data_IF_307558137329
#
_entry.id   IF_307558137329
#
_cell.length_a   1.000
_cell.length_b   1.000
_cell.length_c   1.000
_cell.angle_alpha   90.00
_cell.angle_beta   90.00
_cell.angle_gamma   90.00
#
_symmetry.space_group_name_H-M   'P 1'
#
loop_
_entity.id
_entity.type
_entity.pdbx_description
1 polymer ?
#
# COMPACT_ATOMS: atom_id res chain seq x y z
N UNK A 1 40.14 3.84 18.77
CA UNK A 1 38.59 3.00 18.07
C UNK A 1 38.89 2.23 18.25
N UNK A 2 38.03 1.25 18.89
CA UNK A 2 38.61 -0.08 18.49
C UNK A 2 37.93 -0.88 17.03
N UNK A 3 38.52 -2.06 16.44
CA UNK A 3 38.07 -2.21 15.33
C UNK A 3 37.03 -2.91 15.40
N UNK A 4 36.14 -3.15 14.60
CA UNK A 4 35.22 -3.95 14.25
C UNK A 4 35.40 -4.58 12.97
N UNK A 5 34.63 -5.59 13.71
CA UNK A 5 34.62 -7.09 12.21
C UNK A 5 33.37 -7.24 12.27
N UNK A 6 33.17 -7.68 10.96
CA UNK A 6 31.81 -8.35 9.99
C UNK A 6 32.22 -9.02 9.12
N UNK A 7 31.47 -10.49 9.35
CA UNK A 7 31.22 -11.50 8.13
C UNK A 7 30.38 -11.26 7.31
N UNK A 8 30.45 -12.02 5.63
CA UNK A 8 29.06 -11.87 4.88
C UNK A 8 29.40 -13.15 4.15
N UNK A 9 28.60 -13.94 4.18
CA UNK A 9 28.21 -14.80 3.15
C UNK A 9 28.50 -14.57 1.63
N UNK A 10 29.28 -14.54 0.50
CA UNK A 10 28.83 -14.25 -0.89
C UNK A 10 27.72 -14.37 -1.74
N UNK A 11 27.30 -15.61 -1.06
CA UNK A 11 26.08 -15.91 -1.63
C UNK A 11 24.67 -15.33 -1.04
N UNK A 12 24.76 -13.98 0.21
CA UNK A 12 24.05 -13.17 0.98
C UNK A 12 24.27 -11.52 0.39
N UNK A 13 25.22 -11.37 -0.55
CA UNK A 13 26.14 -9.79 -1.27
C UNK A 13 24.79 -9.88 -2.42
N UNK A 14 24.41 -8.55 -2.43
CA UNK A 14 23.55 -8.44 -3.44
C UNK A 14 24.27 -7.86 -4.80
N UNK A 15 24.71 -8.89 -5.59
CA UNK A 15 25.06 -8.64 -7.34
C UNK A 15 24.91 -7.35 -7.41
N UNK A 16 23.72 -6.90 -7.66
CA UNK A 16 23.15 -5.47 -8.52
C UNK A 16 23.92 -3.95 -7.90
N UNK A 17 25.04 -4.32 -6.67
CA UNK A 17 25.90 -3.29 -6.11
C UNK A 17 27.31 -3.69 -6.84
N UNK A 18 27.11 -4.16 -8.09
CA UNK A 18 28.45 -4.71 -8.46
C UNK A 18 28.72 -4.00 -9.88
N UNK A 19 30.00 -3.67 -10.58
CA UNK A 19 29.77 -3.25 -12.11
C UNK A 19 29.58 -4.36 -12.90
N UNK A 20 29.62 -5.24 -12.86
CA UNK A 20 29.72 -6.22 -13.32
C UNK A 20 28.31 -7.51 -13.71
N UNK A 21 27.98 -7.87 -14.81
CA UNK A 21 26.77 -8.28 -14.84
C UNK A 21 26.86 -9.39 -13.60
N UNK A 22 25.67 -9.52 -13.37
CA UNK A 22 25.41 -10.93 -12.13
C UNK A 22 25.43 -12.20 -12.69
N UNK A 23 24.83 -12.30 -14.25
CA UNK A 23 24.92 -13.83 -14.90
C UNK A 23 26.31 -14.09 -14.95
N UNK A 24 27.34 -13.20 -15.18
CA UNK A 24 29.02 -13.65 -15.46
C UNK A 24 29.17 -14.10 -13.97
N UNK A 25 28.79 -13.25 -12.85
CA UNK A 25 29.30 -13.43 -11.47
C UNK A 25 28.75 -14.67 -10.83
N UNK A 26 27.42 -15.47 -11.42
CA UNK A 26 26.72 -16.69 -11.01
C UNK A 26 27.65 -17.77 -11.85
N UNK A 27 28.06 -18.70 -10.81
CA UNK A 27 28.86 -19.69 -11.65
C UNK A 27 30.76 -19.58 -11.12
N UNK A 28 30.53 -19.03 -11.71
CA UNK A 28 32.46 -18.13 -11.49
C UNK A 28 32.93 -17.56 -9.88
N UNK A 29 32.89 -18.77 -8.90
CA UNK A 29 33.58 -18.33 -7.51
C UNK A 29 34.76 -17.32 -7.57
N UNK A 30 35.50 -17.78 -8.24
CA UNK A 30 36.76 -16.99 -7.99
C UNK A 30 36.41 -15.56 -8.53
N UNK A 31 35.68 -15.41 -9.48
CA UNK A 31 35.21 -13.96 -9.90
C UNK A 31 34.59 -12.88 -8.92
N UNK A 32 33.42 -13.78 -8.27
CA UNK A 32 32.90 -13.32 -7.12
C UNK A 32 33.20 -12.98 -6.31
N UNK A 33 33.78 -13.65 -5.58
CA UNK A 33 35.50 -13.62 -4.34
C UNK A 33 35.92 -12.24 -4.85
N UNK A 34 36.84 -12.54 -6.17
CA UNK A 34 37.12 -11.21 -6.37
C UNK A 34 36.89 -9.73 -6.14
N UNK A 35 35.37 -10.03 -7.17
CA UNK A 35 34.92 -8.35 -7.04
C UNK A 35 34.35 -7.92 -6.03
N UNK A 36 33.92 -9.10 -5.00
CA UNK A 36 33.18 -8.64 -3.94
C UNK A 36 34.62 -8.02 -2.80
N UNK A 37 35.61 -8.48 -2.76
CA UNK A 37 36.62 -8.27 -2.56
C UNK A 37 37.00 -6.77 -2.83
N UNK A 38 37.22 -6.82 -4.04
CA UNK A 38 37.76 -5.14 -4.33
C UNK A 38 36.52 -3.90 -4.35
N UNK A 39 35.17 -4.49 -4.27
CA UNK A 39 34.42 -3.57 -4.04
C UNK A 39 33.99 -3.07 -2.14
N UNK A 40 34.68 -3.71 -1.05
CA UNK A 40 34.48 -4.27 0.24
C UNK A 40 36.28 -2.37 0.16
N UNK A 41 36.89 -3.11 -0.49
CA UNK A 41 38.26 -2.93 -0.76
C UNK A 41 38.50 -0.95 -1.11
N UNK A 42 37.48 -0.80 -2.35
CA UNK A 42 37.45 0.21 -2.54
C UNK A 42 36.71 1.15 -1.61
N UNK A 43 35.19 0.56 -1.13
CA UNK A 43 34.41 1.46 -0.28
C UNK A 43 35.16 1.96 1.25
N UNK A 44 35.72 0.74 1.40
CA UNK A 44 36.73 1.49 2.82
C UNK A 44 38.23 2.20 2.50
N UNK A 45 38.81 2.24 1.14
CA UNK A 45 39.94 3.51 1.13
C UNK A 45 39.31 4.62 1.29
N UNK A 46 37.80 5.00 0.62
CA UNK A 46 37.38 6.04 0.91
C UNK A 46 37.33 6.88 2.15
N UNK A 47 36.96 5.71 3.56
CA UNK A 47 36.88 6.10 4.71
C UNK A 47 37.98 6.37 5.50
N UNK A 48 38.38 7.13 6.79
CA UNK A 48 39.02 7.19 7.46
C UNK A 48 39.65 6.67 8.03
N UNK A 49 40.94 5.81 8.42
CA UNK A 49 41.58 4.94 9.57
C UNK A 49 42.15 3.33 8.81
N UNK A 50 42.30 2.31 9.18
CA UNK A 50 42.66 1.34 8.39
C UNK A 50 41.47 0.41 8.68
N UNK A 51 41.26 -0.54 7.11
CA UNK A 51 40.83 -1.55 6.69
C UNK A 51 41.77 -2.87 6.23
N UNK A 52 41.04 -3.62 6.59
CA UNK A 52 41.55 -5.12 5.84
C UNK A 52 40.60 -6.03 5.81
N UNK A 53 40.29 -6.12 4.50
CA UNK A 53 39.21 -7.19 3.30
C UNK A 53 40.10 -8.17 3.49
N UNK A 54 39.48 -9.85 3.70
CA UNK A 54 40.25 -11.00 3.27
C UNK A 54 38.80 -12.00 2.96
N UNK A 55 38.90 -12.65 1.84
CA UNK A 55 37.58 -13.17 0.96
C UNK A 55 38.43 -14.58 0.73
N UNK A 56 37.46 -15.62 1.05
CA UNK A 56 37.55 -16.91 0.74
C UNK A 56 36.48 -17.38 -0.16
N UNK A 57 35.88 -18.83 -0.81
CA UNK A 57 35.37 -18.97 -1.91
C UNK A 57 33.71 -19.14 -0.89
N UNK A 58 33.69 -18.63 0.18
CA UNK A 58 32.50 -18.69 0.99
C UNK A 58 31.92 -17.67 1.73
N UNK A 59 32.66 -16.99 2.31
CA UNK A 59 32.72 -15.87 2.97
C UNK A 59 33.48 -14.72 2.71
N UNK A 60 33.33 -13.20 3.14
CA UNK A 60 34.27 -12.47 3.28
C UNK A 60 34.49 -11.60 4.56
N UNK A 61 35.15 -11.31 5.23
CA UNK A 61 35.38 -10.77 6.53
C UNK A 61 36.43 -9.49 6.32
N UNK A 62 35.57 -8.53 6.75
CA UNK A 62 36.17 -6.75 6.54
C UNK A 62 36.17 -6.55 8.32
N UNK A 63 37.99 -6.64 8.49
CA UNK A 63 38.20 -5.51 9.36
C UNK A 63 38.18 -4.19 9.46
N UNK A 64 37.36 -2.82 10.26
CA UNK A 64 37.78 -1.63 9.87
C UNK A 64 38.07 -0.91 11.35
N UNK A 65 39.15 -0.44 11.51
CA UNK A 65 39.37 0.68 12.47
C UNK A 65 39.30 2.04 12.39
N UNK A 66 38.37 2.75 12.47
CA UNK A 66 38.18 4.06 11.95
C UNK A 66 38.95 5.17 13.04
N UNK A 67 39.34 6.08 12.19
CA UNK A 67 40.54 7.03 12.76
C UNK A 67 40.13 8.09 13.97
N UNK A 68 38.36 8.18 13.27
CA UNK A 68 37.18 9.19 13.76
C UNK A 68 35.82 8.96 13.97
N UNK A 69 35.13 9.81 15.06
CA UNK A 69 33.90 9.03 15.17
C UNK A 69 33.39 10.03 13.53
N UNK A 70 33.88 10.57 12.99
CA UNK A 70 33.08 11.20 12.03
C UNK A 70 32.71 10.40 10.51
N UNK A 71 34.03 9.40 10.60
CA UNK A 71 34.19 7.75 9.79
C UNK A 71 33.39 7.12 9.78
N UNK A 72 32.41 7.08 10.92
CA UNK A 72 31.46 6.18 11.55
C UNK A 72 30.16 6.62 10.83
N UNK A 73 29.90 7.71 10.55
CA UNK A 73 28.99 8.33 10.30
C UNK A 73 29.04 8.82 8.82
N UNK A 74 30.28 8.77 8.00
CA UNK A 74 30.52 8.02 6.89
C UNK A 74 30.02 7.08 5.93
N UNK A 75 30.35 5.49 6.64
CA UNK A 75 30.14 4.55 6.64
C UNK A 75 28.51 4.51 7.03
N UNK A 76 27.57 4.78 7.75
CA UNK A 76 26.58 4.84 8.05
C UNK A 76 25.51 5.55 6.91
N UNK A 77 26.15 6.93 6.31
CA UNK A 77 25.49 6.99 4.70
C UNK A 77 25.54 6.58 3.91
N UNK A 78 26.88 5.53 3.74
CA UNK A 78 26.93 4.97 2.69
C UNK A 78 25.88 3.68 2.99
N UNK A 79 25.74 3.56 3.97
CA UNK A 79 24.56 2.24 4.60
C UNK A 79 23.35 2.42 3.92
N UNK A 80 22.70 3.71 4.01
CA UNK A 80 21.71 4.33 3.93
C UNK A 80 21.51 4.11 2.34
N UNK A 81 22.58 4.55 1.42
CA UNK A 81 22.25 4.28 -0.10
C UNK A 81 21.96 2.60 -0.29
N UNK A 82 22.68 1.48 0.44
CA UNK A 82 22.20 0.32 0.26
C UNK A 82 20.46 0.02 1.33
N UNK A 83 20.75 0.46 1.72
CA UNK A 83 18.76 0.62 2.46
C UNK A 83 17.84 0.62 1.82
N UNK A 84 18.02 2.04 0.38
CA UNK A 84 17.30 2.41 -0.43
C UNK A 84 17.28 1.63 -1.46
N UNK A 85 18.41 0.85 -2.24
CA UNK A 85 18.81 0.03 -3.42
C UNK A 85 17.75 -1.16 -2.82
N UNK A 86 17.57 -1.41 -1.22
CA UNK A 86 16.89 -3.08 -0.64
C UNK A 86 18.13 -3.90 -0.96
N UNK A 87 19.28 -3.53 -0.50
CA UNK A 87 20.37 -4.16 -0.60
C UNK A 87 20.59 -4.87 1.28
N UNK A 88 19.60 -5.33 2.06
CA UNK A 88 19.73 -5.78 3.08
C UNK A 88 20.52 -6.38 3.81
N UNK A 89 20.70 -7.54 3.09
CA UNK A 89 21.61 -9.11 3.50
C UNK A 89 22.64 -8.29 3.43
N UNK A 90 23.27 -7.14 1.97
CA UNK A 90 24.54 -6.66 2.55
C UNK A 90 24.84 -6.23 3.41
N UNK A 91 23.82 -4.75 3.76
CA UNK A 91 24.12 -4.03 4.82
C UNK A 91 24.11 -4.38 6.06
N UNK A 92 23.12 -5.29 6.49
CA UNK A 92 22.92 -5.64 7.64
C UNK A 92 23.85 -6.42 8.62
N UNK A 93 25.00 -7.05 8.17
CA UNK A 93 25.90 -7.53 8.88
C UNK A 93 26.98 -6.04 9.74
N UNK A 94 26.52 -5.32 8.01
CA UNK A 94 27.79 -3.41 8.98
C UNK A 94 26.59 -2.94 10.10
N UNK A 95 25.62 -2.73 9.96
CA UNK A 95 24.80 -2.72 10.87
C UNK A 95 24.47 -3.05 12.11
N UNK A 96 24.96 -4.45 12.35
CA UNK A 96 25.03 -5.23 13.71
C UNK A 96 26.20 -4.76 14.33
N UNK A 97 27.43 -5.26 12.97
CA UNK A 97 28.70 -4.44 13.97
C UNK A 97 29.16 -3.48 14.26
N UNK A 98 28.42 -2.08 13.75
CA UNK A 98 28.58 -1.11 14.23
C UNK A 98 27.41 -0.93 15.52
N UNK A 99 26.45 -1.42 15.63
CA UNK A 99 25.02 -1.52 16.90
C UNK A 99 25.87 -2.10 17.89
N UNK A 100 26.59 -2.58 17.51
CA UNK A 100 27.53 -3.54 19.05
C UNK A 100 29.38 -2.72 19.57
N UNK A 101 29.51 -2.05 18.24
CA UNK A 101 30.78 -1.09 18.85
C UNK A 101 30.79 0.24 19.12
N UNK A 102 29.41 0.43 18.26
CA UNK A 102 28.95 1.79 18.26
C UNK A 102 27.34 1.73 19.45
N UNK A 103 27.05 1.36 20.51
CA UNK A 103 26.17 1.19 21.31
C UNK A 103 25.19 2.84 21.97
N UNK A 104 25.83 4.14 21.84
CA UNK A 104 25.43 4.99 21.89
C UNK A 104 25.13 5.76 20.70
N UNK A 105 25.37 5.09 19.08
CA UNK A 105 25.23 6.16 17.94
C UNK A 105 23.36 5.81 17.89
N UNK A 106 23.05 6.87 17.68
CA UNK A 106 21.14 6.51 17.84
C UNK A 106 21.19 6.16 15.65
N UNK A 107 21.74 7.07 15.24
CA UNK A 107 21.43 6.44 13.62
C UNK A 107 21.87 5.39 13.04
N UNK A 108 22.52 4.53 14.06
CA UNK A 108 23.30 3.45 13.70
C UNK A 108 21.57 2.03 13.95
N UNK A 109 21.38 2.46 15.30
CA UNK A 109 20.45 1.61 16.36
C UNK A 109 18.82 2.50 14.99
N UNK A 110 18.77 3.31 14.79
CA UNK A 110 17.64 3.75 13.50
C UNK A 110 17.35 3.06 12.41
N UNK A 111 18.47 2.97 11.43
CA UNK A 111 18.96 2.31 10.28
C UNK A 111 18.74 1.13 10.64
N UNK A 112 19.15 0.24 11.51
CA UNK A 112 19.61 -1.11 12.06
C UNK A 112 17.92 -1.44 12.01
N UNK A 113 17.38 -1.32 12.98
CA UNK A 113 15.87 -1.12 13.55
C UNK A 113 15.23 -0.92 12.24
N UNK A 114 15.05 -0.06 11.32
CA UNK A 114 14.20 0.08 10.19
C UNK A 114 14.65 -1.02 8.94
N UNK A 115 15.51 -1.53 8.99
CA UNK A 115 15.94 -2.49 8.30
C UNK A 115 15.42 -3.84 8.32
N UNK A 116 15.87 -4.11 10.38
CA UNK A 116 14.92 -5.13 10.80
C UNK A 116 13.69 -5.58 10.47
N UNK A 117 12.79 -4.46 10.37
CA UNK A 117 11.45 -4.08 10.34
C UNK A 117 10.34 -4.67 9.18
N UNK A 118 11.79 -4.05 8.21
CA UNK A 118 11.12 -4.41 6.68
C UNK A 118 11.58 -5.71 6.20
N UNK A 119 12.80 -6.72 7.19
CA UNK A 119 12.76 -8.00 6.78
C UNK A 119 11.95 -8.74 7.78
N UNK A 120 10.43 -8.07 8.78
CA UNK A 120 10.00 -8.81 9.51
C UNK A 120 10.13 -9.15 11.12
N UNK A 121 11.91 -8.99 11.40
CA UNK A 121 12.42 -9.17 12.77
C UNK A 121 11.67 -8.12 13.21
N UNK A 122 10.53 -8.29 13.57
CA UNK A 122 9.88 -7.23 14.39
C UNK A 122 10.56 -6.97 15.88
N UNK A 123 10.56 -8.11 16.59
CA UNK A 123 10.92 -8.18 18.27
C UNK A 123 12.61 -7.29 18.16
N UNK A 124 13.59 -7.92 17.06
CA UNK A 124 14.86 -7.17 17.42
C UNK A 124 14.70 -5.61 16.65
N UNK A 125 13.84 -5.28 15.43
CA UNK A 125 13.46 -4.23 15.35
C UNK A 125 13.45 -3.07 16.69
N UNK A 126 12.04 -3.49 17.05
CA UNK A 126 11.49 -2.93 18.21
C UNK A 126 12.81 -2.36 19.41
N UNK A 127 13.45 -3.53 20.14
CA UNK A 127 14.42 -3.49 20.98
C UNK A 127 15.64 -2.37 19.66
N UNK A 128 15.95 -2.27 18.53
CA UNK A 128 17.19 -1.14 17.95
C UNK A 128 16.32 0.20 18.21
N UNK A 129 15.06 0.50 17.34
CA UNK A 129 14.59 1.50 17.75
C UNK A 129 13.89 1.85 19.29
N UNK A 130 13.78 1.34 20.01
CA UNK A 130 13.45 1.89 21.57
C UNK A 130 15.11 2.14 22.08
N UNK A 131 16.22 1.64 21.60
CA UNK A 131 17.60 2.22 22.05
C UNK A 131 17.47 3.67 21.56
N UNK A 132 17.40 4.14 19.98
CA UNK A 132 17.25 4.95 19.32
C UNK A 132 16.35 6.03 19.50
N UNK A 133 15.30 5.87 20.21
CA UNK A 133 14.35 6.99 20.85
C UNK A 133 15.30 7.31 22.32
N UNK A 134 15.55 6.23 22.96
CA UNK A 134 15.93 6.66 24.10
C UNK A 134 17.62 7.43 23.73
N UNK A 135 18.31 7.43 22.95
CA UNK A 135 19.49 7.85 22.70
C UNK A 135 19.23 9.44 22.45
N UNK A 136 18.29 9.47 21.36
CA UNK A 136 17.68 10.97 21.25
C UNK A 136 15.89 11.03 21.04
N UNK A 137 15.34 11.21 22.18
CA UNK A 137 14.10 11.52 22.33
C UNK A 137 13.40 12.37 21.47
N UNK A 138 13.97 13.54 20.86
CA UNK A 138 13.43 14.45 20.21
C UNK A 138 13.44 14.16 18.57
N UNK A 139 13.99 12.61 18.33
CA UNK A 139 14.24 11.75 16.77
C UNK A 139 12.61 11.45 16.79
N UNK A 140 11.93 12.50 16.17
CA UNK A 140 10.38 12.05 15.15
C UNK A 140 10.73 10.86 14.32
N UNK A 141 11.18 11.30 13.10
CA UNK A 141 11.58 10.08 12.96
C UNK A 141 11.86 8.44 13.31
N UNK A 142 12.47 8.45 14.64
CA UNK A 142 12.65 7.37 15.36
C UNK A 142 11.60 7.22 16.46
N UNK A 143 10.61 7.72 16.30
CA UNK A 143 9.33 7.86 17.09
C UNK A 143 8.65 6.97 15.88
N UNK A 144 8.33 7.56 15.15
CA UNK A 144 7.56 7.15 13.88
C UNK A 144 8.07 5.80 13.14
N UNK A 145 8.86 5.30 13.12
CA UNK A 145 9.79 4.02 12.93
C UNK A 145 9.38 2.47 14.01
N UNK A 146 9.46 3.40 15.30
CA UNK A 146 9.21 2.24 16.56
C UNK A 146 7.61 2.27 16.58
N UNK A 147 6.92 3.22 16.09
CA UNK A 147 5.48 3.13 15.90
C UNK A 147 4.54 2.13 14.66
N UNK A 148 5.64 2.43 13.87
CA UNK A 148 5.68 1.04 12.38
C UNK A 148 5.70 -0.12 12.82
N UNK A 149 7.10 -0.72 13.46
CA UNK A 149 7.32 -1.38 13.87
C UNK A 149 6.22 -2.20 15.37
N UNK A 150 5.79 -1.46 15.82
CA UNK A 150 4.74 -1.88 16.74
C UNK A 150 3.24 -2.26 15.85
N UNK A 151 2.77 -1.36 14.79
CA UNK A 151 2.08 -1.62 14.73
C UNK A 151 2.05 -2.92 13.11
N UNK A 152 3.02 -3.31 12.61
CA UNK A 152 3.49 -4.33 12.24
C UNK A 152 3.38 -5.61 12.90
N UNK A 153 3.82 -5.73 14.49
CA UNK A 153 4.04 -6.57 15.82
C UNK A 153 2.35 -6.82 15.75
N UNK A 154 1.64 -6.37 15.63
CA UNK A 154 -0.13 -6.09 16.06
C UNK A 154 0.25 -5.29 17.66
N UNK A 155 0.85 -4.77 18.26
CA UNK A 155 1.02 -3.63 19.45
C UNK A 155 0.61 -2.50 19.18
N UNK A 156 -1.46 -2.50 18.72
CA UNK A 156 -1.29 -1.42 18.11
C UNK A 156 -1.52 -0.19 19.61
N UNK A 157 -1.61 -0.25 21.14
CA UNK A 157 -1.41 0.48 21.76
C UNK A 157 0.32 1.24 21.57
N UNK A 158 0.99 0.31 22.14
CA UNK A 158 2.21 0.97 21.74
C UNK A 158 2.73 1.74 20.22
N UNK A 159 2.19 1.26 19.56
CA UNK A 159 2.07 1.75 17.95
C UNK A 159 1.87 3.17 18.10
N UNK A 160 0.37 2.94 18.74
CA UNK A 160 -0.37 4.61 19.27
C UNK A 160 0.46 5.77 19.52
N UNK A 161 1.00 5.04 20.81
CA UNK A 161 1.81 6.31 21.45
C UNK A 161 3.13 6.36 20.78
N UNK A 162 4.11 5.78 20.27
CA UNK A 162 5.12 5.86 19.37
C UNK A 162 4.37 7.16 18.33
N UNK A 163 3.43 6.32 17.76
CA UNK A 163 2.81 7.86 16.60
C UNK A 163 3.12 9.33 17.17
N UNK A 164 1.88 8.96 18.11
CA UNK A 164 1.84 10.27 18.72
C UNK A 164 3.01 11.46 19.20
N UNK A 165 3.82 10.31 19.93
CA UNK A 165 5.25 11.36 19.95
C UNK A 165 6.01 11.61 18.62
N UNK A 166 5.82 10.97 17.61
CA UNK A 166 5.91 11.70 16.80
C UNK A 166 5.34 12.75 15.99
N UNK A 167 4.35 12.84 15.96
CA UNK A 167 3.26 13.88 15.62
C UNK A 167 3.42 15.06 16.58
N UNK A 168 3.76 14.92 18.24
CA UNK A 168 4.28 15.97 18.75
C UNK A 168 5.46 16.64 18.47
N UNK A 169 6.59 16.26 18.15
CA UNK A 169 8.02 16.23 17.89
C UNK A 169 7.41 17.04 16.22
N UNK A 170 7.36 16.52 15.31
CA UNK A 170 6.83 16.99 14.36
C UNK A 170 5.61 16.97 13.69
N UNK A 171 4.33 17.79 13.79
CA UNK A 171 2.92 18.06 13.55
C UNK A 171 3.24 18.26 11.94
N UNK A 172 3.91 18.11 11.03
CA UNK A 172 3.67 18.46 9.66
C UNK A 172 4.54 17.13 9.21
N UNK A 173 5.24 15.99 10.04
CA UNK A 173 5.38 15.29 9.23
C UNK A 173 4.16 14.05 8.26
N UNK A 174 3.89 14.18 7.08
CA UNK A 174 2.93 14.00 6.33
C UNK A 174 2.78 12.01 6.39
N UNK A 175 4.39 11.52 6.49
CA UNK A 175 4.15 9.96 6.70
C UNK A 175 3.61 9.54 8.08
N UNK A 176 4.00 10.35 9.54
CA UNK A 176 3.27 10.05 10.46
C UNK A 176 1.77 10.16 10.82
N UNK A 177 1.33 11.20 9.93
CA UNK A 177 0.02 11.30 10.50
C UNK A 177 -0.70 10.49 9.17
N UNK A 178 -0.19 9.80 8.14
CA UNK A 178 -0.50 8.89 7.43
C UNK A 178 -1.12 7.32 7.98
N UNK A 179 0.02 7.31 9.07
CA UNK A 179 0.61 6.29 9.65
C UNK A 179 -0.41 6.15 11.10
N UNK A 180 -0.57 7.37 12.07
CA UNK A 180 -1.39 7.40 13.08
C UNK A 180 -2.72 7.60 12.85
N UNK A 181 -2.91 8.27 11.37
CA UNK A 181 -4.50 8.58 10.78
C UNK A 181 -5.31 7.08 10.72
N UNK A 182 -4.48 6.26 9.31
CA UNK A 182 -4.59 4.93 9.59
C UNK A 182 -4.80 3.86 10.69
N UNK A 183 -3.98 3.62 11.85
CA UNK A 183 -3.83 3.22 12.80
C UNK A 183 -5.47 3.62 13.61
N UNK A 184 -5.97 4.84 13.78
CA UNK A 184 -7.32 4.98 14.32
C UNK A 184 -8.16 4.82 13.45
N UNK A 185 -8.34 5.12 12.10
CA UNK A 185 -9.38 4.87 11.15
C UNK A 185 -10.01 3.60 11.53
N UNK A 186 -9.98 2.22 12.14
CA UNK A 186 -10.64 1.02 12.65
C UNK A 186 -11.59 1.82 14.15
N UNK A 187 -10.60 2.46 15.07
CA UNK A 187 -11.03 2.56 16.51
C UNK A 187 -11.67 3.90 16.97
N UNK A 188 -11.35 4.97 16.10
CA UNK A 188 -12.28 6.24 15.91
C UNK A 188 -12.09 6.85 14.80
N UNK A 189 -12.79 6.51 13.89
CA UNK A 189 -12.63 6.96 12.26
C UNK A 189 -12.50 8.55 11.64
N UNK A 190 -13.38 9.46 13.16
CA UNK A 190 -13.26 10.61 13.01
C UNK A 190 -12.34 11.01 13.68
N UNK A 191 -11.32 10.72 14.25
CA UNK A 191 -10.05 10.83 14.86
C UNK A 191 -8.79 10.69 13.41
N UNK A 192 -9.32 9.85 12.81
CA UNK A 192 -8.24 8.93 11.71
C UNK A 192 -8.38 9.98 10.69
N UNK A 193 -9.47 10.32 10.61
CA UNK A 193 -10.05 11.22 9.32
C UNK A 193 -9.10 12.67 9.02
N UNK A 194 -9.24 13.19 10.14
CA UNK A 194 -8.37 14.63 11.03
C UNK A 194 -7.10 14.55 10.30
N UNK A 195 -6.28 13.19 10.73
CA UNK A 195 -4.82 12.90 10.60
C UNK A 195 -4.77 13.06 8.73
N UNK A 196 -5.25 11.88 8.64
CA UNK A 196 -5.57 11.14 7.02
C UNK A 196 -5.94 12.40 6.08
N UNK A 197 -6.43 13.56 6.83
CA UNK A 197 -7.17 14.39 5.87
C UNK A 197 -5.39 15.70 5.60
N UNK A 198 -4.94 15.71 6.93
CA UNK A 198 -3.81 16.83 6.72
C UNK A 198 -2.65 15.96 6.17
N UNK A 199 -2.54 14.67 6.38
CA UNK A 199 -1.80 13.67 5.34
C UNK A 199 -2.26 13.86 3.87
N UNK A 200 -3.10 14.08 3.68
CA UNK A 200 -3.10 13.85 2.22
C UNK A 200 -3.10 15.37 1.99
N UNK A 201 -3.09 16.28 2.16
CA UNK A 201 -2.75 17.50 2.16
C UNK A 201 -0.98 17.75 1.52
N UNK A 202 -0.58 17.08 2.83
CA UNK A 202 1.15 16.77 2.59
C UNK A 202 1.26 16.37 1.45
N UNK A 203 0.60 15.27 1.38
CA UNK A 203 1.37 14.49 0.46
C UNK A 203 -0.08 14.13 -1.02
N UNK A 204 0.17 14.96 -1.68
CA UNK A 204 -0.68 14.67 -2.56
C UNK A 204 -0.84 13.61 -3.72
N UNK A 205 0.52 13.23 -3.95
CA UNK A 205 1.28 12.25 -5.11
C UNK A 205 1.59 10.94 -4.22
N UNK A 206 1.77 10.89 -2.57
CA UNK A 206 1.59 9.55 -2.45
C UNK A 206 0.14 8.85 -2.07
N UNK A 207 0.35 7.97 -3.07
CA UNK A 207 -0.75 6.82 -3.53
C UNK A 207 -1.38 6.51 -2.09
N UNK A 208 -0.43 5.41 -1.06
CA UNK A 208 -0.62 5.27 0.15
C UNK A 208 -1.48 6.10 0.92
N UNK A 209 -1.03 7.32 1.02
CA UNK A 209 -2.20 8.69 1.73
C UNK A 209 -2.98 8.72 1.06
N UNK A 210 -3.50 9.00 -0.30
CA UNK A 210 -4.55 8.73 -0.70
C UNK A 210 -5.53 8.03 -0.56
N UNK A 211 -5.12 6.65 -0.46
CA UNK A 211 -5.81 5.60 -0.63
C UNK A 211 -6.38 5.43 0.92
N UNK A 212 -5.51 5.98 1.83
CA UNK A 212 -6.17 5.31 3.43
C UNK A 212 -6.89 6.42 3.69
N UNK A 213 -6.82 7.71 2.99
CA UNK A 213 -7.96 8.90 3.20
C UNK A 213 -9.36 8.49 2.52
N UNK A 214 -9.22 7.96 1.27
CA UNK A 214 -10.53 7.67 0.72
C UNK A 214 -11.21 6.57 1.75
N UNK A 215 -10.39 5.11 2.36
CA UNK A 215 -10.85 4.43 2.78
C UNK A 215 -11.73 5.18 4.22
N UNK A 216 -11.12 5.93 5.03
CA UNK A 216 -11.42 6.61 5.79
C UNK A 216 -12.65 7.54 5.57
N UNK A 217 -12.65 7.67 4.58
CA UNK A 217 -13.80 9.17 4.32
C UNK A 217 -15.41 7.84 3.73
N UNK A 218 -15.01 6.34 3.34
CA UNK A 218 -16.07 6.14 3.62
C UNK A 218 -16.61 5.22 4.63
N UNK A 219 -15.39 4.99 5.46
CA UNK A 219 -15.94 4.94 7.22
C UNK A 219 -16.75 6.13 8.01
N UNK A 220 -16.45 6.69 7.85
CA UNK A 220 -17.32 8.17 8.36
C UNK A 220 -17.98 8.84 7.61
N UNK A 221 -18.94 7.82 6.37
CA UNK A 221 -19.92 8.28 5.52
C UNK A 221 -19.89 8.74 4.64
N UNK A 222 -18.72 9.58 4.30
CA UNK A 222 -18.53 10.69 3.00
C UNK A 222 -18.50 9.70 1.57
N UNK A 223 -19.19 8.82 1.37
CA UNK A 223 -18.78 8.02 0.34
C UNK A 223 -18.66 8.55 -1.46
N UNK A 224 -19.65 10.20 -1.55
CA UNK A 224 -18.76 10.31 -2.56
C UNK A 224 -17.56 10.94 -2.64
N UNK A 225 -16.90 11.63 -1.19
CA UNK A 225 -15.62 12.11 -1.74
C UNK A 225 -14.46 10.99 -1.42
N UNK A 226 -14.90 9.80 -1.03
CA UNK A 226 -14.26 8.57 -1.00
C UNK A 226 -13.97 8.19 -2.60
N UNK A 227 -15.28 8.10 -3.23
CA UNK A 227 -15.09 7.39 -4.27
C UNK A 227 -14.01 8.52 -5.43
N UNK A 228 -14.49 9.53 -5.49
CA UNK A 228 -13.34 10.60 -6.11
C UNK A 228 -12.26 10.72 -6.08
N UNK A 229 -11.67 10.53 -4.42
CA UNK A 229 -10.33 10.08 -3.76
C UNK A 229 -9.83 9.32 -4.47
N UNK A 230 -10.45 7.81 -4.12
CA UNK A 230 -9.75 6.45 -4.91
C UNK A 230 -9.67 6.41 -6.31
N UNK A 231 -10.60 7.29 -7.35
CA UNK A 231 -10.20 7.53 -8.47
C UNK A 231 -8.68 8.07 -8.52
N UNK A 232 -8.75 9.00 -7.91
CA UNK A 232 -7.58 9.76 -8.05
C UNK A 232 -6.14 9.25 -7.41
N UNK A 233 -6.31 8.55 -6.82
CA UNK A 233 -5.68 7.73 -6.13
C UNK A 233 -5.20 6.33 -7.21
N UNK A 234 -6.02 5.76 -7.92
CA UNK A 234 -6.02 4.82 -9.25
C UNK A 234 -5.08 5.55 -10.12
N UNK A 235 -5.21 7.00 -10.10
CA UNK A 235 -4.90 7.99 -11.19
C UNK A 235 -2.89 8.05 -10.91
N UNK A 236 -2.49 8.46 -10.00
CA UNK A 236 -1.49 8.64 -9.79
C UNK A 236 -0.27 6.94 -9.75
N UNK A 237 -0.82 5.88 -10.02
CA UNK A 237 -0.04 4.89 -9.99
C UNK A 237 -0.88 3.69 -10.63
N UNK A 238 -1.36 3.38 -11.66
CA UNK A 238 -2.15 2.63 -12.53
C UNK A 238 -2.01 1.07 -12.51
N UNK A 239 -0.76 0.48 -12.09
CA UNK A 239 0.23 -0.69 -12.26
C UNK A 239 0.28 -0.98 -10.62
N UNK A 240 -0.24 -0.33 -9.48
CA UNK A 240 -0.04 -0.59 -8.37
C UNK A 240 -1.31 -2.08 -7.67
N UNK A 241 -0.12 -2.92 -6.85
CA UNK A 241 -1.32 -3.29 -5.54
C UNK A 241 -1.94 -2.37 -4.93
N UNK A 242 -2.12 -1.28 -4.78
CA UNK A 242 -2.80 -0.11 -3.77
C UNK A 242 -3.60 -0.08 -5.06
N UNK A 243 -3.80 0.32 -6.29
CA UNK A 243 -4.60 0.50 -7.67
C UNK A 243 -5.50 -0.60 -7.37
N UNK A 244 -4.97 -1.60 -7.55
CA UNK A 244 -6.06 -2.90 -7.69
C UNK A 244 -6.79 -2.47 -5.95
N UNK A 245 -6.50 -2.48 -5.00
CA UNK A 245 -7.06 -2.27 -3.65
C UNK A 245 -8.10 -1.08 -3.68
N UNK A 246 -8.05 -0.17 -4.50
CA UNK A 246 -8.83 0.63 -4.62
C UNK A 246 -9.91 0.01 -5.97
N UNK A 247 -9.59 -0.50 -6.68
CA UNK A 247 -10.29 -1.08 -7.46
C UNK A 247 -11.42 -1.97 -7.08
N UNK A 248 -11.08 -2.80 -5.94
CA UNK A 248 -11.93 -3.72 -4.98
C UNK A 248 -12.53 -2.80 -4.55
N UNK A 249 -12.46 -1.56 -3.80
CA UNK A 249 -13.27 -0.95 -2.53
C UNK A 249 -14.21 -0.44 -3.42
N UNK A 250 -13.69 0.50 -4.41
CA UNK A 250 -15.13 1.50 -4.94
C UNK A 250 -16.28 0.66 -5.22
N UNK A 251 -16.57 -0.55 -6.01
CA UNK A 251 -17.92 -1.07 -6.22
C UNK A 251 -18.67 -1.06 -4.23
N UNK A 252 -17.70 -1.46 -3.03
CA UNK A 252 -18.84 -1.83 -2.19
C UNK A 252 -19.27 -0.02 -1.43
N UNK A 253 -18.10 0.52 -1.83
CA UNK A 253 -18.89 2.11 -1.60
C UNK A 253 -19.34 2.52 -2.14
N UNK A 254 -19.98 2.56 -3.31
CA UNK A 254 -20.47 2.57 -3.96
C UNK A 254 -22.37 1.97 -3.31
N UNK A 255 -22.09 0.78 -3.41
CA UNK A 255 -22.87 0.02 -2.89
C UNK A 255 -23.55 0.73 -1.81
N UNK A 256 -23.19 1.21 -0.81
CA UNK A 256 -23.12 1.79 0.89
C UNK A 256 -24.05 3.07 0.70
N UNK A 257 -23.06 3.70 -0.30
CA UNK A 257 -23.73 5.13 -0.87
C UNK A 257 -25.15 4.76 -1.15
N UNK A 258 -25.27 4.16 -2.02
CA UNK A 258 -26.82 3.48 -2.73
C UNK A 258 -27.76 3.21 -1.79
N UNK A 259 -27.32 2.94 -0.58
CA UNK A 259 -28.26 2.27 0.27
C UNK A 259 -28.60 3.41 1.51
N UNK A 260 -27.48 4.14 1.57
CA UNK A 260 -27.74 5.35 2.70
C UNK A 260 -28.50 6.37 2.52
N UNK A 261 -28.57 6.68 1.28
CA UNK A 261 -29.43 7.64 0.37
C UNK A 261 -30.97 7.13 0.39
N UNK A 262 -31.12 5.53 0.27
CA UNK A 262 -32.67 4.93 0.46
C UNK A 262 -33.18 4.72 1.69
N UNK A 263 -32.09 5.41 3.07
CA UNK A 263 -33.31 5.10 4.08
C UNK A 263 -33.42 3.92 4.76
N UNK A 264 -32.76 2.88 4.01
CA UNK A 264 -33.01 1.14 4.03
C UNK A 264 -34.30 0.86 3.54
N UNK A 265 -34.86 1.77 2.41
CA UNK A 265 -36.05 1.30 1.80
C UNK A 265 -35.65 0.87 0.11
N UNK A 266 -36.65 0.09 -0.56
CA UNK A 266 -35.96 -0.24 -1.71
C UNK A 266 -36.15 1.29 -2.43
N UNK A 267 -35.21 1.54 -3.71
CA UNK A 267 -35.29 2.69 -4.41
C UNK A 267 -36.23 2.23 -5.35
N UNK A 268 -37.27 3.17 -5.70
CA UNK A 268 -38.77 2.75 -6.59
C UNK A 268 -37.99 3.13 -8.21
N UNK A 269 -36.91 3.70 -8.31
CA UNK A 269 -36.85 4.01 -9.91
C UNK A 269 -35.92 3.15 -10.30
N UNK A 270 -34.64 2.29 -9.04
CA UNK A 270 -33.87 1.08 -9.49
C UNK A 270 -34.89 -0.03 -10.01
N UNK A 271 -35.80 0.13 -8.77
CA UNK A 271 -37.30 -1.61 -9.08
C UNK A 271 -37.41 -1.25 -10.76
N UNK A 272 -38.30 0.25 -11.32
CA UNK A 272 -38.42 0.27 -12.40
C UNK A 272 -37.41 0.07 -13.36
N UNK A 273 -36.57 0.60 -13.19
CA UNK A 273 -35.28 -0.17 -14.39
C UNK A 273 -35.16 -1.70 -14.34
N UNK A 274 -35.15 -2.11 -13.42
CA UNK A 274 -35.34 -3.87 -13.30
C UNK A 274 -36.56 -4.33 -13.82
N UNK A 275 -38.05 -3.46 -13.49
CA UNK A 275 -38.29 -4.23 -14.12
C UNK A 275 -38.84 -3.95 -15.82
N UNK A 276 -38.16 -2.95 -16.16
CA UNK A 276 -37.99 -2.17 -17.84
C UNK A 276 -36.69 -3.48 -18.46
N UNK A 277 -35.58 -3.86 -17.58
CA UNK A 277 -35.07 -4.80 -17.86
C UNK A 277 -35.21 -6.11 -18.12
N UNK A 278 -36.18 -6.60 -17.19
CA UNK A 278 -37.52 -7.89 -17.07
C UNK A 278 -38.07 -7.82 -19.02
N UNK A 279 -38.85 -6.90 -19.39
CA UNK A 279 -39.69 -6.20 -20.08
C UNK A 279 -38.59 -6.94 -21.35
N UNK A 280 -37.48 -6.23 -21.45
CA UNK A 280 -36.47 -6.42 -22.96
C UNK A 280 -36.27 -7.45 -22.64
N UNK A 281 -35.89 -8.22 -22.25
CA UNK A 281 -35.29 -9.66 -21.44
C UNK A 281 -36.50 -10.54 -22.01
N UNK A 282 -38.22 -10.45 -21.48
CA UNK A 282 -38.98 -10.86 -22.22
C UNK A 282 -39.31 -10.57 -23.87
N UNK A 283 -39.20 -9.82 -24.00
CA UNK A 283 -38.66 -9.32 -26.01
C UNK A 283 -37.69 -9.74 -26.40
N UNK A 284 -36.52 -10.10 -26.49
CA UNK A 284 -35.65 -10.12 -26.89
C UNK A 284 -35.22 -11.58 -27.13
N UNK A 285 -35.50 -12.17 -25.71
CA UNK A 285 -34.80 -13.42 -25.42
C UNK A 285 -33.61 -13.11 -24.32
N UNK A 286 -33.07 -14.77 -23.67
CA UNK A 286 -32.16 -14.25 -22.71
C UNK A 286 -30.80 -14.53 -23.62
N UNK A 287 -30.99 -15.15 -24.65
CA UNK A 287 -29.61 -15.05 -25.60
C UNK A 287 -28.91 -13.92 -26.28
N UNK A 288 -30.11 -12.80 -26.61
CA UNK A 288 -29.58 -11.66 -27.84
C UNK A 288 -29.65 -10.60 -26.65
N UNK A 289 -30.16 -10.88 -24.86
CA UNK A 289 -30.02 -9.92 -23.65
C UNK A 289 -28.58 -9.87 -23.20
N UNK A 290 -28.17 -11.07 -23.18
CA UNK A 290 -26.68 -11.58 -22.57
C UNK A 290 -25.52 -10.62 -23.45
N UNK A 291 -25.20 -10.45 -24.27
CA UNK A 291 -24.26 -9.53 -24.82
C UNK A 291 -24.48 -8.03 -24.72
N UNK A 292 -25.97 -7.75 -24.27
CA UNK A 292 -26.11 -6.38 -24.01
C UNK A 292 -25.42 -6.12 -22.48
N UNK A 293 -25.61 -7.40 -21.38
CA UNK A 293 -25.35 -7.29 -20.14
C UNK A 293 -23.60 -7.12 -20.09
N UNK A 294 -23.13 -8.10 -20.74
CA UNK A 294 -21.52 -7.90 -21.17
C UNK A 294 -20.95 -6.78 -21.42
N UNK A 295 -21.68 -5.77 -22.36
CA UNK A 295 -20.99 -4.79 -23.21
C UNK A 295 -21.25 -3.78 -21.85
N UNK A 296 -22.62 -3.61 -21.12
CA UNK A 296 -22.70 -2.70 -19.97
C UNK A 296 -21.65 -3.25 -18.92
N UNK A 297 -20.94 -4.76 -18.82
CA UNK A 297 -20.22 -4.74 -17.68
C UNK A 297 -18.52 -3.87 -18.18
N UNK A 298 -18.73 -4.08 -19.11
CA UNK A 298 -17.19 -3.48 -19.62
C UNK A 298 -16.90 -2.26 -19.69
N UNK A 299 -18.25 -1.74 -20.07
CA UNK A 299 -18.33 -0.01 -20.21
C UNK A 299 -18.34 0.91 -18.88
N UNK A 300 -18.70 -0.23 -17.63
CA UNK A 300 -18.57 -0.04 -15.98
C UNK A 300 -17.18 0.18 -16.07
N UNK A 301 -16.41 -0.84 -16.35
CA UNK A 301 -14.88 -1.13 -16.24
C UNK A 301 -13.71 0.53 -15.60
N UNK A 302 -14.34 1.59 -17.07
CA UNK A 302 -14.33 2.69 -16.98
C UNK A 302 -14.52 3.70 -16.34
N UNK A 303 -15.66 3.13 -15.92
CA UNK A 303 -16.35 4.36 -14.41
C UNK A 303 -17.86 4.89 -15.10
N UNK A 304 -18.68 3.89 -14.97
CA UNK A 304 -20.14 4.68 -14.94
C UNK A 304 -20.51 4.83 -13.59
N UNK A 305 -20.94 6.31 -13.93
CA UNK A 305 -21.42 7.33 -12.94
C UNK A 305 -22.49 7.07 -12.85
N UNK A 306 -23.17 6.32 -11.74
CA UNK A 306 -24.29 5.79 -11.00
C UNK A 306 -25.22 6.47 -10.50
N UNK A 307 -24.53 8.16 -10.30
CA UNK A 307 -25.29 8.94 -9.12
C UNK A 307 -25.64 10.59 -9.85
N UNK A 308 -24.84 10.55 -11.22
CA UNK A 308 -25.91 11.56 -12.38
C UNK A 308 -26.47 10.91 -13.54
N UNK A 309 -27.70 11.60 -13.00
CA UNK A 309 -28.77 11.27 -13.88
C UNK A 309 -28.83 12.06 -15.04
N UNK A 310 -28.16 13.22 -15.43
CA UNK A 310 -27.55 14.01 -16.85
C UNK A 310 -26.70 13.47 -17.37
N UNK A 311 -25.79 12.77 -16.82
CA UNK A 311 -25.08 12.20 -18.23
C UNK A 311 -25.80 10.81 -18.37
N UNK A 312 -25.28 11.06 -19.63
CA UNK A 312 -26.18 9.86 -20.66
C UNK A 312 -25.13 8.92 -21.63
N UNK A 313 -25.74 7.38 -21.70
CA UNK A 313 -24.53 6.69 -22.21
C UNK A 313 -25.64 6.00 -23.52
N UNK A 314 -24.75 5.22 -24.03
CA UNK A 314 -25.44 4.73 -25.80
C UNK A 314 -24.68 3.25 -25.63
N UNK A 315 -25.22 2.09 -25.89
CA UNK A 315 -25.21 0.65 -26.07
C UNK A 315 -25.08 0.75 -27.49
N UNK A 316 -23.93 -0.13 -28.24
CA UNK A 316 -23.93 -0.75 -29.45
C UNK A 316 -25.11 -1.93 -29.93
N UNK A 317 -25.31 -2.43 -28.67
CA UNK A 317 -26.40 -3.30 -28.85
C UNK A 317 -27.64 -3.15 -28.39
N UNK A 318 -27.75 -2.10 -27.95
CA UNK A 318 -29.28 -1.76 -27.67
C UNK A 318 -29.61 0.01 -28.04
N UNK A 319 -30.30 -0.14 -28.76
CA UNK A 319 -30.67 1.40 -29.10
C UNK A 319 -31.58 2.22 -28.18
N UNK A 320 -30.43 3.12 -27.61
CA UNK A 320 -31.14 4.66 -26.59
C UNK A 320 -29.92 5.13 -26.02
N UNK A 321 -30.45 5.81 -24.80
CA UNK A 321 -29.82 6.84 -23.72
C UNK A 321 -30.01 6.51 -22.49
N UNK A 322 -29.35 6.04 -21.69
CA UNK A 322 -29.48 5.09 -20.87
C UNK A 322 -28.64 5.76 -19.37
N UNK A 323 -29.15 6.31 -18.45
CA UNK A 323 -28.25 6.87 -16.93
C UNK A 323 -27.35 5.46 -16.68
N UNK A 324 -26.78 5.86 -15.66
CA UNK A 324 -25.34 4.92 -15.21
C UNK A 324 -26.17 3.66 -14.71
N UNK A 325 -27.23 4.21 -13.61
CA UNK A 325 -27.87 3.29 -12.75
C UNK A 325 -28.87 2.55 -13.66
N UNK A 326 -29.33 2.88 -14.64
CA UNK A 326 -30.50 2.17 -15.72
C UNK A 326 -29.27 1.02 -16.20
N UNK A 327 -28.20 1.17 -16.36
CA UNK A 327 -27.51 0.40 -17.12
C UNK A 327 -26.75 -1.00 -16.52
N UNK A 328 -26.36 -0.37 -14.94
CA UNK A 328 -26.44 -1.24 -14.36
C UNK A 328 -27.53 -1.98 -13.57
N UNK A 329 -28.36 -1.58 -13.47
CA UNK A 329 -29.99 -2.52 -13.49
C UNK A 329 -30.26 -2.99 -14.02
N UNK A 330 -30.08 -3.31 -15.65
CA UNK A 330 -30.35 -4.09 -16.80
C UNK A 330 -28.78 -4.99 -16.86
N UNK A 331 -27.42 -4.40 -16.35
CA UNK A 331 -27.16 -5.89 -16.27
C UNK A 331 -26.54 -6.47 -15.21
N UNK A 332 -27.09 -6.15 -13.61
CA UNK A 332 -27.69 -6.87 -12.66
C UNK A 332 -28.62 -7.95 -13.19
N UNK A 333 -29.57 -7.53 -13.65
CA UNK A 333 -31.01 -8.49 -13.99
C UNK A 333 -30.75 -9.45 -15.21
N UNK A 334 -29.67 -8.72 -16.00
CA UNK A 334 -29.27 -9.86 -17.08
C UNK A 334 -27.99 -11.15 -16.36
N UNK A 335 -27.15 -10.65 -15.43
CA UNK A 335 -26.63 -11.46 -14.87
C UNK A 335 -27.36 -12.89 -13.87
N UNK A 336 -28.32 -12.27 -13.14
CA UNK A 336 -29.39 -13.24 -12.49
C UNK A 336 -29.68 -14.40 -13.66
N UNK A 337 -30.29 -13.90 -14.95
CA UNK A 337 -30.37 -14.69 -15.82
C UNK A 337 -29.88 -16.04 -16.62
N UNK A 338 -28.62 -15.12 -16.11
CA UNK A 338 -27.33 -15.68 -17.00
C UNK A 338 -26.60 -16.96 -16.24
N UNK A 339 -25.79 -16.07 -14.96
CA UNK A 339 -25.09 -17.01 -13.83
C UNK A 339 -25.44 -15.93 -13.12
N UNK A 340 -26.69 -16.95 -12.03
CA UNK A 340 -27.40 -16.39 -10.42
C UNK A 340 -26.39 -16.41 -9.65
N UNK A 341 -25.58 -17.23 -9.39
CA UNK A 341 -24.30 -17.21 -8.13
C UNK A 341 -23.12 -15.88 -9.06
N UNK A 342 -22.99 -15.36 -9.59
CA UNK A 342 -21.92 -14.82 -10.19
C UNK A 342 -22.14 -13.39 -9.82
N UNK A 343 -21.30 -13.10 -8.64
CA UNK A 343 -21.06 -11.40 -8.60
C UNK A 343 -21.32 -10.11 -9.38
N UNK A 344 -22.25 -9.57 -9.89
CA UNK A 344 -22.39 -8.64 -10.42
C UNK A 344 -21.80 -7.55 -10.19
N UNK A 345 -21.67 -7.56 -8.65
CA UNK A 345 -19.69 -6.27 -8.17
C UNK A 345 -21.34 -5.31 -7.76
N UNK A 346 -22.69 -5.28 -7.41
CA UNK A 346 -23.37 -4.67 -7.18
C UNK A 346 -24.41 -5.32 -5.97
N UNK A 347 -25.38 -5.08 -5.48
CA UNK A 347 -26.26 -6.29 -4.88
C UNK A 347 -27.35 -5.24 -4.94
N UNK A 348 -27.89 -5.52 -5.75
CA UNK A 348 -29.18 -5.03 -6.33
C UNK A 348 -30.83 -5.90 -5.97
N UNK A 349 -30.46 -6.98 -4.88
CA UNK A 349 -31.09 -8.07 -4.99
C UNK A 349 -32.56 -7.44 -3.96
N UNK A 350 -32.83 -6.79 -3.39
CA UNK A 350 -34.60 -6.08 -2.91
C UNK A 350 -35.13 -5.47 -3.86
N UNK A 351 -34.44 -4.60 -4.48
CA UNK A 351 -34.97 -3.82 -5.78
C UNK A 351 -35.33 -4.98 -6.73
N UNK A 352 -34.16 -6.28 -7.36
CA UNK A 352 -35.02 -7.01 -8.46
C UNK A 352 -36.19 -7.58 -7.81
N UNK A 353 -36.24 -8.33 -6.31
CA UNK A 353 -37.43 -9.06 -6.03
C UNK A 353 -38.42 -8.24 -6.30
N UNK A 354 -38.62 -6.81 -5.62
CA UNK A 354 -39.68 -6.50 -5.60
C UNK A 354 -39.92 -5.77 -7.35
N UNK A 355 -39.05 -6.20 -8.15
CA UNK A 355 -39.29 -5.92 -9.94
C UNK A 355 -39.53 -7.07 -10.27
N UNK A 356 -39.27 -8.03 -9.46
CA UNK A 356 -40.51 -9.84 -10.14
C UNK A 356 -41.68 -9.81 -9.69
N UNK A 357 -41.96 -8.78 -8.34
CA UNK A 357 -43.61 -9.00 -8.05
C UNK A 357 -43.93 -8.63 -9.14
N UNK A 358 -43.68 -6.71 -9.06
CA UNK A 358 -44.50 -6.10 -9.97
C UNK A 358 -44.57 -6.94 -11.04
N UNK A 359 -43.79 -7.42 -12.04
CA UNK A 359 -43.92 -8.06 -13.19
C UNK A 359 -44.42 -8.78 -13.65
N UNK A 360 -44.52 -10.01 -12.99
CA UNK A 360 -45.40 -10.84 -12.74
C UNK A 360 -46.90 -10.55 -12.23
N UNK A 361 -47.29 -9.61 -11.89
CA UNK A 361 -48.49 -8.54 -11.64
C UNK A 361 -48.86 -8.18 -13.16
N UNK A 362 -48.01 -7.61 -13.91
CA UNK A 362 -48.18 -7.39 -15.01
C UNK A 362 -48.77 -8.20 -16.04
N UNK A 363 -48.57 -9.77 -15.89
CA UNK A 363 -48.47 -10.75 -17.01
C UNK A 363 -49.54 -11.72 -16.46
N UNK A 364 -50.00 -11.67 -15.12
CA UNK A 364 -51.44 -11.89 -15.37
C UNK A 364 -52.70 -11.17 -15.53
#
# INVERSE_FOLDING_TARGET
>A
MDPFTFKLRLSDFCLDLLPIDKQVLTGNRPLLRDSVMAYFTERFKGLGGESRVVATDEEVSVTWTPCRMADTEALVNQLVDMLTAGAYDTAGPFLKALAVNCPDNHTVHYNYGMMLSDQGKLPEAIDHLKKAVALEPESANAWNALGIAHQRQGDRAEAQKALEESVRLDPENGYTLRNLGGLLADATPEKGLQYLQRAALLLPQDQATQYGYGLCLAKTGKTEEADRVLIAAMGLAPYTNIAELCRKARPKIAHENMRSRAGGSARMDVVLYCVAALEKIRELGVQRFQPIAFEIALLGRSGLDINDPAQKYTLKSLPGQFSGMQLVSYMYVGFKHIASEQDAGIDLSREYELAQKMFGEKGA
#
